data_IF_072646196180
#
_entry.id   IF_072646196180
#
_cell.length_a   1.000
_cell.length_b   1.000
_cell.length_c   1.000
_cell.angle_alpha   90.00
_cell.angle_beta   90.00
_cell.angle_gamma   90.00
#
_symmetry.space_group_name_H-M   'P 1'
#
loop_
_entity.id
_entity.type
_entity.pdbx_description
1 polymer ?
#
# COMPACT_ATOMS: atom_id res chain seq x y z
N UNK A 1 10.24 8.78 -34.27
CA UNK A 1 9.85 9.43 -33.25
C UNK A 1 8.78 8.59 -32.27
N UNK A 2 8.26 8.78 -31.68
CA UNK A 2 7.40 7.61 -30.55
C UNK A 2 7.99 7.33 -29.30
N UNK A 3 7.91 7.81 -28.53
CA UNK A 3 7.79 7.65 -27.10
C UNK A 3 6.89 6.40 -26.83
N UNK A 4 7.02 5.22 -26.19
CA UNK A 4 6.43 4.09 -25.84
C UNK A 4 6.93 4.50 -23.95
N UNK A 5 5.77 5.26 -23.38
CA UNK A 5 5.61 5.83 -22.07
C UNK A 5 5.75 3.90 -21.52
N UNK A 6 6.51 3.47 -21.06
CA UNK A 6 6.48 2.29 -20.18
C UNK A 6 6.26 2.53 -18.68
N UNK A 7 4.85 2.95 -18.68
CA UNK A 7 4.42 2.47 -17.53
C UNK A 7 4.58 1.39 -16.65
N UNK A 8 4.62 1.30 -15.23
CA UNK A 8 4.96 0.34 -14.64
C UNK A 8 4.30 -1.01 -14.71
N UNK A 9 4.94 -1.73 -15.76
CA UNK A 9 4.34 -3.24 -16.03
C UNK A 9 3.97 -3.57 -14.45
N UNK A 10 2.88 -3.73 -14.33
CA UNK A 10 2.44 -5.05 -13.37
C UNK A 10 2.97 -6.15 -13.54
N UNK A 11 4.12 -6.83 -13.67
CA UNK A 11 4.07 -7.94 -14.03
C UNK A 11 3.42 -8.94 -12.73
N UNK A 12 2.56 -9.79 -12.87
CA UNK A 12 1.81 -10.69 -12.07
C UNK A 12 0.16 -10.19 -12.13
N UNK A 13 -0.21 -10.88 -12.54
CA UNK A 13 -1.94 -11.29 -12.25
C UNK A 13 -1.99 -12.03 -11.05
N UNK A 14 -1.46 -11.14 -9.75
CA UNK A 14 -0.75 -11.72 -8.64
C UNK A 14 -2.43 -11.49 -7.62
N UNK A 15 -3.12 -12.80 -7.03
CA UNK A 15 -4.19 -12.54 -6.27
C UNK A 15 -3.82 -11.43 -5.40
N UNK A 16 -4.98 -10.40 -6.00
CA UNK A 16 -5.21 -9.14 -4.86
C UNK A 16 -5.81 -10.09 -3.70
N UNK A 17 -4.89 -9.39 -2.41
CA UNK A 17 -5.13 -9.70 -1.27
C UNK A 17 -5.44 -8.19 -0.43
N UNK A 18 -6.99 -8.75 -0.23
CA UNK A 18 -7.41 -7.64 0.46
C UNK A 18 -7.52 -7.92 2.13
N UNK A 19 -7.49 -6.40 2.89
CA UNK A 19 -6.96 -6.38 4.22
C UNK A 19 -8.77 -6.95 4.79
N UNK A 20 -8.65 -7.66 5.62
CA UNK A 20 -9.97 -7.94 6.27
C UNK A 20 -10.36 -6.94 7.19
N UNK A 21 -9.93 -5.73 7.62
CA UNK A 21 -9.85 -4.78 8.46
C UNK A 21 -10.66 -3.58 8.02
N UNK A 22 -9.83 -3.30 6.65
CA UNK A 22 -10.43 -2.01 5.94
C UNK A 22 -10.25 -2.11 4.50
N UNK A 23 -10.50 -3.52 4.12
CA UNK A 23 -10.54 -3.57 2.52
C UNK A 23 -9.80 -3.37 1.90
N UNK A 24 -8.79 -2.65 2.05
CA UNK A 24 -7.85 -2.35 0.72
C UNK A 24 -6.86 -3.45 0.76
N UNK A 25 -6.15 -3.03 -0.91
CA UNK A 25 -5.33 -3.87 -0.95
C UNK A 25 -3.86 -4.52 -0.55
N UNK A 26 -3.35 -5.55 -0.29
CA UNK A 26 -2.21 -5.24 0.07
C UNK A 26 -1.09 -6.43 -1.06
N UNK A 27 0.30 -6.17 -0.73
CA UNK A 27 0.95 -7.19 -1.32
C UNK A 27 1.40 -7.95 -0.58
N UNK A 28 1.03 -9.53 -1.22
CA UNK A 28 1.67 -10.51 -0.32
C UNK A 28 2.84 -10.67 -0.75
N UNK A 29 3.73 -10.81 -0.01
CA UNK A 29 4.91 -10.89 -0.65
C UNK A 29 6.07 -12.02 0.50
N UNK A 30 6.95 -13.27 -0.39
CA UNK A 30 7.70 -14.67 0.41
C UNK A 30 8.73 -13.70 1.28
N UNK A 31 8.59 -14.17 2.39
CA UNK A 31 10.01 -13.92 2.67
C UNK A 31 11.11 -15.12 2.94
N UNK A 32 12.47 -15.22 3.23
CA UNK A 32 13.71 -15.76 2.72
C UNK A 32 13.15 -17.13 3.99
N UNK A 33 12.50 -16.96 4.68
CA UNK A 33 12.22 -18.23 5.73
C UNK A 33 11.17 -19.35 5.23
N UNK A 34 10.61 -18.79 4.22
CA UNK A 34 9.67 -19.54 3.32
C UNK A 34 8.23 -19.14 3.49
N UNK A 35 7.85 -18.06 4.19
CA UNK A 35 7.13 -17.59 4.85
C UNK A 35 6.64 -16.61 4.09
N UNK A 36 5.29 -15.69 4.71
CA UNK A 36 4.77 -14.28 4.01
C UNK A 36 4.58 -13.04 4.46
N UNK A 37 4.64 -12.01 4.32
CA UNK A 37 4.26 -10.64 4.85
C UNK A 37 3.50 -10.01 3.90
N UNK A 38 2.23 -9.53 4.37
CA UNK A 38 1.76 -8.22 3.76
C UNK A 38 2.14 -7.01 4.03
N UNK A 39 2.33 -5.99 2.98
CA UNK A 39 2.98 -4.71 2.78
C UNK A 39 2.13 -3.91 2.34
N UNK A 40 2.27 -2.66 2.04
CA UNK A 40 1.04 -1.77 1.63
C UNK A 40 2.05 -1.37 0.24
N UNK A 41 0.53 -1.40 -0.69
CA UNK A 41 1.06 -1.69 -2.01
C UNK A 41 1.57 -0.61 -2.21
N UNK A 42 2.48 0.27 -3.08
CA UNK A 42 3.10 0.86 -4.25
C UNK A 42 3.95 2.25 -3.08
N UNK A 43 3.97 1.50 -1.96
CA UNK A 43 4.53 2.69 -0.80
C UNK A 43 6.16 1.76 -0.88
N UNK A 44 7.22 2.79 -0.94
CA UNK A 44 8.74 2.77 -0.74
C UNK A 44 8.63 3.87 0.40
N UNK A 45 9.81 4.23 1.14
CA UNK A 45 10.14 4.87 2.26
C UNK A 45 11.32 4.93 2.63
N UNK A 46 12.25 5.51 2.30
CA UNK A 46 13.72 5.45 2.89
C UNK A 46 13.71 5.13 4.08
N UNK A 47 14.53 3.62 4.34
CA UNK A 47 14.87 3.11 5.07
C UNK A 47 15.26 4.02 6.60
N UNK A 48 15.99 5.37 6.66
CA UNK A 48 16.61 5.53 7.70
C UNK A 48 15.01 6.64 8.23
N UNK A 49 14.26 6.72 7.57
CA UNK A 49 13.02 7.24 8.81
C UNK A 49 12.01 5.94 9.28
N UNK A 50 12.23 4.96 8.73
CA UNK A 50 11.37 3.80 9.69
C UNK A 50 12.53 2.75 10.76
N UNK A 51 11.71 2.28 11.46
CA UNK A 51 12.45 1.62 12.81
C UNK A 51 12.79 0.51 11.79
N UNK A 52 14.39 -0.27 12.57
CA UNK A 52 14.58 -1.43 12.24
C UNK A 52 13.77 -2.33 11.91
N UNK A 53 12.70 -2.62 12.73
CA UNK A 53 11.98 -4.11 12.90
C UNK A 53 10.95 -3.99 11.59
N UNK A 54 11.14 -2.71 11.24
CA UNK A 54 9.71 -2.48 10.00
C UNK A 54 10.04 -2.57 8.51
N UNK A 55 11.47 -2.59 8.30
CA UNK A 55 12.74 -2.00 7.02
C UNK A 55 11.89 -3.42 6.35
N UNK A 56 11.00 -3.49 5.47
CA UNK A 56 11.21 -4.73 4.66
C UNK A 56 11.69 -4.61 3.46
N UNK A 57 13.28 -5.12 3.53
CA UNK A 57 13.61 -5.00 1.79
C UNK A 57 13.49 -6.03 1.18
N UNK A 58 13.38 -5.55 -0.30
CA UNK A 58 13.36 -6.33 -1.20
C UNK A 58 14.31 -6.64 -1.91
N UNK A 59 14.64 -8.05 -2.22
CA UNK A 59 15.76 -8.52 -2.51
C UNK A 59 15.97 -8.93 -4.12
N UNK A 60 16.76 -8.78 -4.85
CA UNK A 60 16.90 -8.89 -6.29
C UNK A 60 15.68 -10.26 -6.97
N UNK A 61 15.49 -11.47 -5.99
CA UNK A 61 15.09 -12.58 -6.73
C UNK A 61 13.74 -12.22 -6.35
N UNK A 62 13.22 -11.01 -5.85
CA UNK A 62 11.93 -11.34 -5.29
C UNK A 62 11.57 -10.90 -3.80
N UNK A 63 12.19 -12.18 -3.03
CA UNK A 63 11.77 -12.21 -1.70
C UNK A 63 11.91 -10.44 -0.79
N UNK A 64 11.25 -10.76 -0.05
CA UNK A 64 11.37 -10.10 1.08
C UNK A 64 12.46 -10.36 2.62
N UNK A 65 13.16 -9.42 3.26
CA UNK A 65 13.97 -9.38 4.43
C UNK A 65 13.59 -8.05 5.37
N UNK A 66 13.19 -8.29 6.62
CA UNK A 66 13.89 -7.35 7.43
C UNK A 66 15.01 -7.01 7.99
N UNK A 67 15.68 -5.64 7.78
CA UNK A 67 17.12 -5.38 7.71
C UNK A 67 16.90 -4.67 9.18
N UNK A 68 17.44 -5.64 10.45
CA UNK A 68 17.41 -5.04 11.48
C UNK A 68 18.75 -4.47 12.36
N UNK A 69 19.78 -4.48 11.31
CA UNK A 69 21.36 -4.21 11.57
C UNK A 69 21.61 -3.07 11.09
N UNK A 70 22.93 -1.68 11.74
CA UNK A 70 23.39 -0.56 11.45
C UNK A 70 23.01 0.22 9.57
N UNK A 71 23.38 1.61 10.10
CA UNK A 71 22.52 2.78 9.43
C UNK A 71 22.07 1.60 7.98
N UNK A 72 20.86 1.66 7.43
CA UNK A 72 20.57 1.49 6.19
C UNK A 72 21.33 2.67 5.04
N UNK A 73 22.00 2.36 4.27
CA UNK A 73 22.56 3.17 2.86
C UNK A 73 21.43 4.31 2.91
N UNK A 74 22.08 5.59 3.35
CA UNK A 74 20.53 6.78 2.90
C UNK A 74 19.84 6.84 1.95
N UNK A 75 20.03 5.60 0.83
CA UNK A 75 19.16 6.06 -0.43
C UNK A 75 18.60 4.55 -0.22
N UNK A 76 18.40 3.48 0.13
CA UNK A 76 18.25 2.37 0.57
C UNK A 76 16.47 2.72 0.83
N UNK A 77 15.73 1.74 0.08
CA UNK A 77 13.99 2.08 0.36
C UNK A 77 14.00 1.32 1.07
N UNK A 78 12.92 1.16 1.63
CA UNK A 78 12.18 0.00 2.26
C UNK A 78 10.71 0.05 1.79
N UNK A 79 9.99 -1.33 2.07
CA UNK A 79 8.66 -1.15 2.26
C UNK A 79 8.04 -1.51 3.69
N UNK A 80 6.84 -1.09 3.76
CA UNK A 80 6.01 -1.27 4.97
C UNK A 80 5.13 -2.14 5.30
N UNK A 81 4.63 -2.81 6.38
CA UNK A 81 3.46 -3.71 6.60
C UNK A 81 2.39 -3.03 6.73
N UNK A 82 1.33 -3.62 6.08
CA UNK A 82 -0.08 -2.81 5.66
C UNK A 82 -0.31 -2.74 7.27
N UNK A 83 -0.40 -4.10 8.12
CA UNK A 83 -1.12 -3.29 9.57
C UNK A 83 -0.27 -2.35 10.22
N UNK A 84 0.56 -1.31 9.75
CA UNK A 84 0.77 0.00 10.65
C UNK A 84 0.23 1.22 9.41
N UNK A 85 -0.30 0.86 8.05
CA UNK A 85 -0.50 1.78 7.65
C UNK A 85 -2.55 1.23 7.91
N UNK A 86 -3.00 -0.16 8.37
CA UNK A 86 -4.51 0.00 8.34
C UNK A 86 -5.13 1.02 9.27
N UNK A 87 -6.61 1.77 8.56
CA UNK A 87 -7.42 1.90 9.33
C UNK A 87 -7.67 1.55 10.51
N UNK A 88 -8.11 0.19 9.98
CA UNK A 88 -9.05 -0.67 10.91
C UNK A 88 -8.66 -1.33 12.19
N UNK A 89 -6.91 -0.64 12.04
CA UNK A 89 -6.14 -1.41 13.37
C UNK A 89 -6.04 -0.54 14.14
N UNK A 90 -6.41 -0.54 15.40
CA UNK A 90 -5.93 0.65 16.61
C UNK A 90 -4.20 0.41 17.03
N UNK A 91 -3.26 1.10 16.50
CA UNK A 91 -2.02 1.22 17.01
C UNK A 91 -1.66 1.97 17.89
N UNK A 92 -0.54 2.50 18.56
CA UNK A 92 -0.05 3.85 19.08
C UNK A 92 0.12 4.28 18.09
N UNK A 93 0.51 5.63 18.51
CA UNK A 93 0.95 7.14 17.51
C UNK A 93 2.81 6.36 17.18
N UNK A 94 2.94 5.26 15.99
CA UNK A 94 4.75 5.42 16.24
C UNK A 94 5.12 6.12 15.70
N UNK A 95 5.32 7.01 14.41
CA UNK A 95 5.96 8.00 14.54
C UNK A 95 4.76 8.92 13.00
N UNK A 96 5.25 10.51 13.12
CA UNK A 96 4.23 11.16 12.33
C UNK A 96 3.61 10.99 10.94
N UNK A 97 4.68 10.39 10.30
CA UNK A 97 4.54 10.31 8.66
C UNK A 97 3.42 9.25 8.85
N UNK A 98 3.31 8.27 9.60
CA UNK A 98 2.59 6.98 9.46
C UNK A 98 1.00 7.54 10.08
N UNK A 99 0.77 8.30 10.82
CA UNK A 99 -0.33 9.07 11.06
C UNK A 99 -0.79 9.74 10.31
N UNK A 100 -0.17 10.45 9.43
CA UNK A 100 -0.51 11.07 8.50
C UNK A 100 -0.90 9.76 7.23
N UNK A 101 -0.31 8.52 6.86
CA UNK A 101 -0.64 7.61 5.98
C UNK A 101 -1.65 6.67 6.31
N UNK A 102 -1.95 6.41 7.50
CA UNK A 102 -3.19 5.99 8.25
C UNK A 102 -4.47 6.83 7.79
N UNK A 103 -4.05 8.07 7.89
CA UNK A 103 -5.57 9.13 7.41
C UNK A 103 -6.01 8.86 6.39
N UNK A 104 -5.00 9.02 5.24
CA UNK A 104 -5.15 8.51 3.91
C UNK A 104 -5.15 7.44 3.54
N UNK A 105 -5.03 5.86 3.99
CA UNK A 105 -5.62 4.99 3.87
C UNK A 105 -7.24 4.88 4.59
N UNK A 106 -7.64 5.83 5.65
CA UNK A 106 -8.62 5.53 5.91
C UNK A 106 -9.75 6.11 5.02
N UNK A 107 -9.22 7.45 3.92
CA UNK A 107 -10.07 8.35 3.34
C UNK A 107 -10.38 7.01 1.42
N UNK A 108 -9.01 6.42 1.87
CA UNK A 108 -9.33 5.22 0.43
C UNK A 108 -10.20 4.35 0.37
N UNK A 109 -10.22 3.75 1.92
CA UNK A 109 -11.27 2.92 2.34
C UNK A 109 -12.70 3.22 2.30
N UNK A 110 -12.72 4.57 2.83
CA UNK A 110 -14.45 5.27 2.95
C UNK A 110 -14.99 4.86 1.52
N UNK A 111 -14.17 5.82 0.69
CA UNK A 111 -14.16 6.06 -1.21
C UNK A 111 -14.32 4.66 -1.46
N UNK A 112 -13.76 3.28 -1.09
CA UNK A 112 -14.18 1.86 -1.78
C UNK A 112 -15.48 1.29 -1.25
N UNK A 113 -15.66 1.39 0.55
CA UNK A 113 -17.03 1.16 0.49
C UNK A 113 -18.61 2.24 0.10
N UNK A 114 -18.15 3.37 0.26
CA UNK A 114 -19.04 4.12 -0.73
C UNK A 114 -19.15 3.74 -1.88
N UNK A 115 -18.46 3.08 -2.52
CA UNK A 115 -18.61 2.62 -4.19
C UNK A 115 -20.07 1.63 -4.46
N UNK A 116 -20.94 1.67 -3.52
CA UNK A 116 -21.71 0.81 -3.56
C UNK A 116 -23.24 1.54 -3.91
N UNK A 117 -23.22 2.97 -3.88
CA UNK A 117 -24.07 3.52 -4.25
C UNK A 117 -24.26 3.78 -6.15
N UNK A 118 -25.39 3.10 -6.85
CA UNK A 118 -25.75 3.24 -7.95
C UNK A 118 -26.61 4.98 -8.00
N UNK A 119 -26.11 5.66 -9.09
CA UNK A 119 -26.27 6.55 -9.46
C UNK A 119 -27.50 6.62 -9.60
N UNK A 120 -28.66 7.27 -9.04
CA UNK A 120 -30.45 7.10 -9.55
C UNK A 120 -30.76 8.90 -9.03
N UNK A 121 -31.66 9.02 -10.12
CA UNK A 121 -32.41 8.91 -11.45
C UNK A 121 -31.64 9.84 -12.48
N UNK A 122 -31.80 9.28 -13.39
CA UNK A 122 -32.02 10.51 -15.01
C UNK A 122 -32.49 11.08 -14.62
N UNK A 123 -31.95 12.72 -14.70
CA UNK A 123 -32.39 13.84 -14.65
C UNK A 123 -33.23 13.75 -16.40
N UNK A 124 -34.00 13.83 -16.67
CA UNK A 124 -35.29 14.12 -17.68
C UNK A 124 -35.22 15.65 -18.15
N UNK A 125 -33.79 16.03 -18.54
CA UNK A 125 -33.89 17.76 -19.11
C UNK A 125 -35.09 17.92 -19.75
N UNK A 126 -35.55 19.35 -19.67
CA UNK A 126 -36.61 19.82 -20.14
C UNK A 126 -36.58 20.10 -21.79
N UNK A 127 -37.09 19.39 -22.23
CA UNK A 127 -37.37 20.17 -23.79
C UNK A 127 -37.44 21.37 -23.76
N UNK A 128 -36.55 22.40 -24.48
CA UNK A 128 -37.07 23.83 -24.55
C UNK A 128 -37.43 23.93 -26.01
N UNK A 129 -38.98 24.16 -26.34
CA UNK A 129 -39.38 23.67 -27.02
C UNK A 129 -39.56 25.67 -27.87
#
# INVERSE_FOLDING_TARGET
MGVVEEGPRRLGAGQVFTCPYCGLPQDRMPTLDHDWVLLEPDVTVLAHLVPAEHRWIVLSDGPVTVYGVCPPVAEQRCRIEHRLTCPGQELPDLWPWLTAMREESRRASERRDGGHQPPEPDIELPDVG
#
